data_IF_163979425755
#
_entry.id   IF_163979425755
#
_cell.length_a   1.000
_cell.length_b   1.000
_cell.length_c   1.000
_cell.angle_alpha   90.00
_cell.angle_beta   90.00
_cell.angle_gamma   90.00
#
_symmetry.space_group_name_H-M   'P 1'
#
loop_
_entity.id
_entity.type
_entity.pdbx_description
1 polymer ?
#
# COMPACT_ATOMS: atom_id res chain seq x y z
N UNK A 1 21.24 6.55 17.11
CA UNK A 1 20.76 5.68 16.69
C UNK A 1 20.17 4.76 17.12
N UNK A 2 19.90 4.91 18.66
CA UNK A 2 18.87 4.08 19.23
C UNK A 2 17.08 4.70 18.65
N UNK A 3 17.13 6.08 19.02
CA UNK A 3 15.91 6.72 18.35
C UNK A 3 15.19 5.87 17.50
N UNK A 4 16.34 5.94 16.45
CA UNK A 4 15.62 5.53 14.99
C UNK A 4 15.33 3.70 15.06
N UNK A 5 16.27 3.33 15.91
CA UNK A 5 15.67 1.67 16.37
C UNK A 5 14.15 1.82 16.79
N UNK A 6 13.97 2.35 17.93
CA UNK A 6 12.65 2.53 18.20
C UNK A 6 11.49 2.75 17.58
N UNK A 7 11.94 4.16 16.49
CA UNK A 7 10.38 4.26 15.82
C UNK A 7 10.75 3.58 15.18
N UNK A 8 11.56 2.83 14.23
CA UNK A 8 11.34 2.15 13.03
C UNK A 8 10.34 0.72 13.17
N UNK A 9 11.10 -0.19 14.31
CA UNK A 9 11.04 -1.40 14.93
C UNK A 9 9.93 -1.35 15.34
N UNK A 10 9.78 -0.50 16.90
CA UNK A 10 8.87 -0.57 17.83
C UNK A 10 7.16 0.29 17.10
N UNK A 11 7.12 1.68 16.48
CA UNK A 11 6.21 2.57 16.29
C UNK A 11 5.89 2.03 14.70
N UNK A 12 6.96 2.50 13.38
CA UNK A 12 6.55 2.35 12.35
C UNK A 12 5.67 0.91 11.93
N UNK A 13 5.89 0.00 12.18
CA UNK A 13 5.44 -0.88 11.76
C UNK A 13 4.17 -1.18 12.55
N UNK A 14 2.99 -0.37 13.38
CA UNK A 14 1.87 -0.25 13.44
C UNK A 14 1.27 0.97 12.50
N UNK A 15 1.94 1.91 12.60
CA UNK A 15 1.25 3.24 11.64
C UNK A 15 1.50 2.55 10.25
N UNK A 16 2.03 1.82 9.18
CA UNK A 16 2.39 1.35 8.71
C UNK A 16 1.03 0.08 8.09
N UNK A 17 0.78 -0.64 9.15
CA UNK A 17 -0.42 -1.96 9.33
C UNK A 17 -1.65 -1.19 9.27
N UNK A 18 -1.93 -0.38 9.83
CA UNK A 18 -2.97 0.59 10.31
C UNK A 18 -3.26 1.42 8.55
N UNK A 19 -2.44 1.97 8.27
CA UNK A 19 -2.65 2.93 7.08
C UNK A 19 -2.66 1.37 5.68
N UNK A 20 -2.10 0.63 5.95
CA UNK A 20 -2.34 -0.65 4.55
C UNK A 20 -3.73 -0.97 5.18
N UNK A 21 -4.30 -1.24 6.26
CA UNK A 21 -5.55 -2.23 6.60
C UNK A 21 -6.62 -0.59 6.47
N UNK A 22 -6.85 0.47 6.80
CA UNK A 22 -7.81 1.25 6.53
C UNK A 22 -7.52 1.79 5.42
N UNK A 23 -6.29 2.37 4.81
CA UNK A 23 -6.10 2.98 3.59
C UNK A 23 -6.81 1.66 2.18
N UNK A 24 -6.94 0.44 2.04
CA UNK A 24 -7.22 -0.57 1.83
C UNK A 24 -8.36 -0.57 1.79
N UNK A 25 -9.36 -0.32 2.90
CA UNK A 25 -10.18 -0.48 2.93
C UNK A 25 -11.02 0.48 2.18
N UNK A 26 -10.59 1.93 3.10
CA UNK A 26 -10.87 2.70 2.38
C UNK A 26 -11.46 3.12 0.84
N UNK A 27 -10.37 2.89 -0.01
CA UNK A 27 -9.88 2.60 -1.38
C UNK A 27 -11.47 1.48 -1.90
N UNK A 28 -11.28 0.89 -1.32
CA UNK A 28 -12.03 -0.78 -1.70
C UNK A 28 -13.75 -0.17 -1.63
N UNK A 29 -13.94 0.99 -0.42
CA UNK A 29 -15.57 1.68 -0.84
C UNK A 29 -15.72 2.30 -1.42
N UNK A 30 -14.62 3.64 -1.36
CA UNK A 30 -14.67 4.71 -2.24
C UNK A 30 -14.24 4.44 -3.86
N UNK A 31 -12.81 3.70 -4.36
CA UNK A 31 -12.46 3.88 -5.55
C UNK A 31 -12.33 2.56 -6.45
N UNK A 32 -13.58 1.92 -6.20
CA UNK A 32 -13.68 0.79 -7.10
C UNK A 32 -13.09 0.66 -8.60
N UNK A 33 -13.34 2.08 -9.10
CA UNK A 33 -12.69 1.80 -10.16
C UNK A 33 -11.55 1.87 -10.52
N UNK A 34 -10.70 2.20 -9.54
CA UNK A 34 -9.25 2.43 -9.33
C UNK A 34 -8.65 1.05 -9.18
N UNK A 35 -9.68 0.18 -8.52
CA UNK A 35 -9.07 -0.88 -8.20
C UNK A 35 -8.63 -1.69 -9.59
N UNK A 36 -7.84 -1.70 -10.09
CA UNK A 36 -7.65 -2.85 -11.36
C UNK A 36 -6.18 -3.41 -11.28
N UNK A 37 -6.12 -4.35 -11.94
CA UNK A 37 -4.52 -5.05 -12.27
C UNK A 37 -3.72 -3.98 -13.06
N UNK A 38 -4.27 -2.92 -13.86
CA UNK A 38 -3.65 -2.17 -14.64
C UNK A 38 -2.54 -2.53 -15.55
N UNK A 39 -3.24 -3.63 -16.30
CA UNK A 39 -2.16 -4.44 -17.37
C UNK A 39 -1.97 -3.30 -18.73
N UNK A 40 -0.60 -3.15 -19.06
CA UNK A 40 -0.25 -2.82 -19.98
C UNK A 40 0.14 -3.67 -21.07
N UNK A 41 0.09 -5.28 -21.06
CA UNK A 41 0.19 -6.17 -22.13
C UNK A 41 -0.19 -6.12 -23.23
N UNK A 42 -1.32 -5.23 -23.50
CA UNK A 42 -1.99 -4.83 -25.11
C UNK A 42 -1.54 -3.89 -25.69
N UNK A 43 -0.74 -2.84 -24.86
CA UNK A 43 0.46 -1.86 -25.31
C UNK A 43 1.48 -2.46 -25.89
N UNK A 44 2.03 -3.49 -25.00
CA UNK A 44 3.78 -4.45 -25.45
C UNK A 44 3.20 -5.25 -25.10
N UNK A 45 3.62 -6.28 -25.97
CA UNK A 45 3.76 -7.79 -25.98
C UNK A 45 4.60 -8.48 -25.86
N UNK A 46 6.07 -8.18 -26.08
CA UNK A 46 7.21 -8.12 -26.01
C UNK A 46 7.39 -8.22 -24.53
N UNK A 47 7.85 -9.61 -24.05
CA UNK A 47 7.96 -9.95 -22.45
C UNK A 47 9.72 -9.05 -21.97
#
# INVERSE_FOLDING_TARGET
MHFLNMFFFDIYPYIAGSVFLIGSWLRYDYGQYTWRAASSQMLDRKG
#
